data_IF_689406924135
#
_entry.id   IF_689406924135
#
_cell.length_a   1.000
_cell.length_b   1.000
_cell.length_c   1.000
_cell.angle_alpha   90.00
_cell.angle_beta   90.00
_cell.angle_gamma   90.00
#
_symmetry.space_group_name_H-M   'P 1'
#
loop_
_entity.id
_entity.type
_entity.pdbx_description
1 polymer ?
#
# COMPACT_ATOMS: atom_id res chain seq x y z
N UNK A 1 -7.76 32.68 -14.29
CA UNK A 1 -6.55 31.96 -14.10
C UNK A 1 -6.34 32.02 -12.72
N UNK A 2 -6.23 30.94 -12.04
CA UNK A 2 -5.65 30.52 -10.85
C UNK A 2 -4.34 30.42 -10.67
N UNK A 3 -2.80 32.16 -10.61
CA UNK A 3 -1.92 31.79 -10.49
C UNK A 3 -1.30 30.87 -9.15
N UNK A 4 -1.56 29.93 -8.58
CA UNK A 4 -1.20 29.41 -7.55
C UNK A 4 0.01 28.49 -8.18
N UNK A 5 1.36 28.90 -7.74
CA UNK A 5 2.71 28.20 -8.63
C UNK A 5 2.56 26.78 -7.40
N UNK A 6 2.66 25.50 -7.59
CA UNK A 6 2.45 24.41 -7.88
C UNK A 6 3.24 24.16 -6.34
N UNK A 7 4.14 24.84 -5.84
CA UNK A 7 5.22 24.90 -4.95
C UNK A 7 4.29 25.56 -3.55
N UNK A 8 3.11 25.37 -3.27
CA UNK A 8 2.18 26.01 -2.48
C UNK A 8 0.96 24.90 -1.93
N UNK A 9 0.62 23.72 -2.63
CA UNK A 9 -0.30 23.21 -2.85
C UNK A 9 0.27 21.63 -1.25
N UNK A 10 -0.49 21.83 -0.12
CA UNK A 10 -0.21 20.78 0.41
C UNK A 10 -1.47 19.79 0.08
N UNK A 11 -0.76 18.56 -0.07
CA UNK A 11 -1.82 17.27 -0.31
C UNK A 11 -1.85 16.45 1.15
N UNK A 12 -3.29 16.51 1.84
CA UNK A 12 -3.72 15.63 2.62
C UNK A 12 -5.07 14.64 1.94
N UNK A 13 -4.49 13.40 3.11
CA UNK A 13 -4.86 12.18 2.73
C UNK A 13 -5.76 11.68 4.17
N UNK A 14 -7.66 11.98 3.68
CA UNK A 14 -8.34 11.48 4.92
C UNK A 14 -9.02 10.33 4.98
N UNK A 15 -8.33 9.10 5.27
CA UNK A 15 -8.83 7.74 5.02
C UNK A 15 -10.42 7.56 5.82
N UNK A 16 -11.15 7.59 4.51
CA UNK A 16 -12.93 7.54 4.44
C UNK A 16 -13.24 6.10 5.47
N UNK A 17 -12.63 5.27 5.11
CA UNK A 17 -13.09 4.00 6.46
C UNK A 17 -11.90 3.63 6.74
N UNK A 18 -11.74 2.80 7.81
CA UNK A 18 -10.85 1.87 8.91
C UNK A 18 -9.89 0.98 8.27
N UNK A 19 -10.00 0.25 7.02
CA UNK A 19 -9.29 -0.31 6.51
C UNK A 19 -8.08 0.44 5.64
N UNK A 20 -8.90 1.36 4.85
CA UNK A 20 -7.88 2.72 4.22
C UNK A 20 -6.82 3.37 5.39
N UNK A 21 -7.37 3.69 6.36
CA UNK A 21 -6.48 4.22 7.75
C UNK A 21 -5.31 2.95 8.03
N UNK A 22 -5.66 2.15 8.32
CA UNK A 22 -4.78 0.80 8.35
C UNK A 22 -3.56 0.93 7.14
N UNK A 23 -3.84 1.06 6.06
CA UNK A 23 -3.03 0.88 4.95
C UNK A 23 -2.41 2.25 5.04
N UNK A 24 -2.73 3.28 5.24
CA UNK A 24 -1.43 4.95 5.16
C UNK A 24 -1.26 4.70 6.46
N UNK A 25 -1.47 4.45 7.44
CA UNK A 25 -0.75 4.10 8.58
C UNK A 25 0.79 3.24 8.34
N UNK A 26 0.36 1.95 7.75
CA UNK A 26 1.77 0.63 7.60
C UNK A 26 2.04 1.00 6.51
N UNK A 27 1.61 2.03 5.49
CA UNK A 27 2.58 2.86 4.75
C UNK A 27 3.79 3.72 5.23
N UNK A 28 3.00 4.55 6.25
CA UNK A 28 4.22 5.75 7.00
C UNK A 28 5.05 5.01 7.17
N UNK A 29 4.60 3.44 8.15
CA UNK A 29 6.11 3.20 9.47
C UNK A 29 6.66 2.46 8.12
N UNK A 30 6.72 1.86 7.20
CA UNK A 30 7.36 1.11 5.83
C UNK A 30 8.15 2.70 5.76
N UNK A 31 7.77 3.50 4.93
CA UNK A 31 8.48 4.79 4.61
C UNK A 31 9.38 5.52 5.53
N UNK A 32 8.81 5.22 7.11
CA UNK A 32 9.60 5.72 8.17
C UNK A 32 11.06 4.95 8.26
N UNK A 33 10.81 3.62 8.58
CA UNK A 33 11.90 2.62 8.93
C UNK A 33 13.22 2.69 7.53
N UNK A 34 12.39 2.92 6.39
CA UNK A 34 13.30 3.30 4.82
C UNK A 34 14.38 4.33 5.07
N UNK A 35 13.27 5.57 5.56
CA UNK A 35 14.07 6.76 5.70
C UNK A 35 15.22 6.45 6.55
N UNK A 36 14.70 6.25 8.01
CA UNK A 36 15.85 6.58 9.25
C UNK A 36 16.73 5.13 9.31
N UNK A 37 16.68 4.35 9.01
CA UNK A 37 17.58 2.95 9.17
C UNK A 37 18.91 3.17 8.30
N UNK A 38 18.68 4.11 6.97
CA UNK A 38 20.02 4.72 6.62
C UNK A 38 20.85 5.42 6.68
N UNK A 39 19.97 6.49 8.12
CA UNK A 39 21.05 7.56 8.77
C UNK A 39 21.52 6.96 10.04
N UNK A 40 22.86 6.92 10.05
CA UNK A 40 22.83 6.52 11.13
C UNK A 40 23.73 7.28 12.44
N UNK A 41 22.43 8.40 13.13
CA UNK A 41 22.49 8.80 14.10
C UNK A 41 21.29 7.74 15.42
N UNK A 42 21.57 8.43 16.25
CA UNK A 42 20.63 7.52 17.54
C UNK A 42 19.28 7.83 17.83
N UNK A 43 19.33 9.05 17.18
CA UNK A 43 17.77 9.38 16.66
C UNK A 43 17.12 8.79 15.17
N UNK A 44 17.41 8.33 14.67
CA UNK A 44 17.53 7.74 13.48
C UNK A 44 16.95 6.55 13.76
N UNK A 45 18.12 5.72 14.23
CA UNK A 45 18.21 4.65 14.76
C UNK A 45 16.71 4.33 15.59
N UNK A 46 16.60 5.03 16.70
CA UNK A 46 15.60 4.97 17.66
C UNK A 46 14.45 4.95 17.15
N UNK A 47 14.00 6.06 16.13
CA UNK A 47 12.81 6.46 15.24
C UNK A 47 12.57 5.05 14.17
N UNK A 48 13.79 4.57 13.36
CA UNK A 48 13.37 3.16 13.04
C UNK A 48 13.07 1.90 13.86
N UNK A 49 13.17 2.05 15.13
CA UNK A 49 12.79 0.77 15.86
C UNK A 49 11.44 0.99 16.28
N UNK A 50 11.00 2.37 17.03
CA UNK A 50 9.67 2.90 16.93
C UNK A 50 8.89 2.22 16.07
N UNK A 51 9.19 3.06 15.27
CA UNK A 51 8.22 2.26 13.51
C UNK A 51 8.16 1.42 12.85
N UNK A 52 9.29 0.25 13.26
CA UNK A 52 9.00 -0.90 13.45
C UNK A 52 8.28 -1.65 14.33
N UNK A 53 8.08 -1.38 15.70
CA UNK A 53 7.76 -2.18 16.84
C UNK A 53 6.19 -1.68 16.69
N UNK A 54 5.93 -0.84 15.78
CA UNK A 54 4.73 0.00 15.84
C UNK A 54 3.53 -0.52 14.70
N UNK A 55 5.09 -0.88 13.48
CA UNK A 55 4.99 -1.64 12.42
C UNK A 55 4.23 -3.52 12.98
N UNK A 56 4.81 -4.19 13.84
CA UNK A 56 4.51 -5.28 14.23
C UNK A 56 3.27 -5.36 15.05
N UNK A 57 2.95 -4.12 15.73
CA UNK A 57 1.94 -4.00 17.03
C UNK A 57 0.52 -3.84 16.09
N UNK A 58 0.36 -3.53 14.76
CA UNK A 58 -0.44 -3.31 13.98
C UNK A 58 -0.58 -4.54 12.76
N UNK A 59 0.63 -5.15 12.64
CA UNK A 59 0.21 -6.35 11.93
C UNK A 59 0.30 -7.46 12.60
N UNK A 60 0.44 -7.67 14.01
CA UNK A 60 -0.24 -8.62 15.45
C UNK A 60 -1.56 -8.68 15.56
N UNK A 61 -2.44 -7.72 15.51
CA UNK A 61 -4.28 -7.16 16.27
C UNK A 61 -4.88 -7.27 14.70
N UNK A 62 -4.61 -6.85 13.49
CA UNK A 62 -4.76 -6.71 12.44
C UNK A 62 -4.80 -8.10 11.52
N UNK A 63 -5.95 -8.04 10.69
CA UNK A 63 -5.87 -9.33 9.54
C UNK A 63 -5.57 -8.53 8.57
N UNK A 64 -4.74 -7.88 8.36
CA UNK A 64 -3.94 -6.89 7.48
C UNK A 64 -3.42 -7.69 6.11
N UNK A 65 -3.41 -9.26 5.89
CA UNK A 65 -3.39 -9.78 4.98
C UNK A 65 -4.55 -10.08 4.69
N UNK A 66 -5.53 -10.99 5.01
CA UNK A 66 -7.26 -10.78 4.65
C UNK A 66 -7.45 -9.25 3.90
N UNK A 67 -7.63 -7.92 4.86
CA UNK A 67 -7.60 -6.79 4.27
C UNK A 67 -7.40 -6.63 2.67
N UNK A 68 -6.06 -6.97 3.00
CA UNK A 68 -5.32 -6.86 1.76
C UNK A 68 -6.02 -7.72 0.31
N UNK A 69 -5.94 -9.01 0.29
CA UNK A 69 -6.51 -9.85 -0.42
C UNK A 69 -7.71 -9.39 -1.25
N UNK A 70 -8.83 -8.60 -0.30
CA UNK A 70 -9.89 -8.21 -0.36
C UNK A 70 -9.68 -7.10 -1.13
N UNK A 71 -9.11 -6.08 -0.99
CA UNK A 71 -8.44 -5.04 -1.51
C UNK A 71 -8.12 -5.27 -3.34
N UNK A 72 -7.17 -6.18 -2.75
CA UNK A 72 -6.81 -5.79 -4.75
C UNK A 72 -7.74 -6.82 -5.34
N UNK A 73 -8.45 -8.03 -4.60
CA UNK A 73 -9.69 -8.55 -5.81
C UNK A 73 -10.67 -7.66 -5.87
N UNK A 74 -11.07 -6.74 -4.93
CA UNK A 74 -11.76 -5.88 -5.45
C UNK A 74 -11.22 -4.72 -6.51
N UNK A 75 -10.06 -4.68 -6.31
CA UNK A 75 -9.25 -3.65 -7.87
C UNK A 75 -9.64 -4.63 -9.00
N UNK A 76 -9.32 -5.76 -9.67
CA UNK A 76 -9.34 -6.77 -10.39
C UNK A 76 -10.83 -6.37 -10.69
N UNK A 77 -11.58 -6.63 -9.50
CA UNK A 77 -12.85 -6.73 -10.40
C UNK A 77 -13.13 -5.48 -11.21
N UNK A 78 -13.04 -4.41 -11.00
CA UNK A 78 -13.23 -3.37 -11.31
C UNK A 78 -12.26 -3.01 -12.37
N UNK A 79 -11.19 -3.68 -13.10
CA UNK A 79 -10.59 -3.40 -14.11
C UNK A 79 -11.31 -4.07 -15.18
N UNK A 80 -11.52 -5.50 -14.88
CA UNK A 80 -12.40 -6.35 -15.61
C UNK A 80 -12.94 -5.57 -15.99
N UNK A 81 -14.21 -4.63 -15.82
CA UNK A 81 -14.88 -3.79 -16.23
C UNK A 81 -14.31 -2.99 -17.15
N UNK A 82 -13.43 -2.09 -16.60
CA UNK A 82 -12.50 -1.36 -17.52
C UNK A 82 -11.68 -1.47 -18.93
N UNK A 83 -11.36 -3.05 -18.70
CA UNK A 83 -10.83 -3.41 -20.07
C UNK A 83 -11.86 -3.53 -21.24
N UNK A 84 -13.29 -3.59 -20.69
CA UNK A 84 -14.78 -3.29 -21.81
C UNK A 84 -14.85 -2.17 -22.34
N UNK A 85 -14.13 -1.19 -21.96
CA UNK A 85 -14.44 0.18 -22.60
C UNK A 85 -13.66 0.17 -23.59
N UNK A 86 -14.36 0.58 -24.30
CA UNK A 86 -13.73 1.30 -25.76
C UNK A 86 -12.59 2.52 -25.58
N UNK A 87 -11.99 2.12 -26.12
CA UNK A 87 -10.65 3.31 -25.87
C UNK A 87 -9.27 2.75 -24.42
N UNK A 88 -9.86 1.65 -24.17
CA UNK A 88 -9.12 1.67 -22.45
C UNK A 88 -7.82 1.02 -23.03
N UNK A 89 -6.91 1.41 -22.09
CA UNK A 89 -5.36 0.83 -22.35
C UNK A 89 -5.52 -0.64 -21.68
N UNK A 90 -5.72 -1.78 -22.87
CA UNK A 90 -6.04 -3.13 -22.30
C UNK A 90 -4.83 -3.98 -21.99
N UNK A 91 -3.66 -3.26 -22.92
CA UNK A 91 -1.99 -3.84 -22.35
C UNK A 91 -1.91 -3.39 -20.98
N UNK A 92 -1.63 -2.21 -20.14
CA UNK A 92 -1.86 -1.61 -18.83
C UNK A 92 -2.50 -2.10 -18.16
N UNK A 93 -3.75 -2.27 -18.56
CA UNK A 93 -4.68 -3.06 -17.23
C UNK A 93 -4.51 -4.69 -17.23
N UNK A 94 -4.06 -5.25 -18.17
CA UNK A 94 -3.84 -6.58 -18.10
C UNK A 94 -2.93 -7.17 -17.59
N UNK A 95 -1.59 -5.84 -17.88
CA UNK A 95 -0.23 -6.08 -17.02
C UNK A 95 -0.12 -5.58 -15.43
N UNK A 96 -1.05 -5.03 -15.35
CA UNK A 96 -1.60 -4.40 -14.05
C UNK A 96 -2.31 -5.93 -12.90
N UNK A 97 -3.35 -6.17 -13.75
CA UNK A 97 -4.07 -7.29 -12.92
C UNK A 97 -3.30 -8.65 -12.88
N UNK A 98 -1.67 -8.69 -13.97
CA UNK A 98 -1.20 -9.98 -14.07
C UNK A 98 -0.56 -10.09 -12.64
N UNK A 99 0.57 -8.77 -12.22
CA UNK A 99 1.20 -8.06 -11.01
C UNK A 99 0.39 -8.27 -9.98
N UNK A 100 -1.10 -8.08 -10.13
CA UNK A 100 -1.75 -8.74 -8.43
C UNK A 100 -1.98 -10.07 -8.37
N UNK A 101 -2.07 -10.94 -9.66
CA UNK A 101 -2.51 -12.08 -9.32
C UNK A 101 -1.00 -12.92 -9.07
N UNK A 102 0.20 -12.72 -9.87
CA UNK A 102 1.78 -12.86 -9.00
C UNK A 102 1.80 -12.55 -6.91
N UNK A 103 1.05 -11.58 -7.05
CA UNK A 103 1.47 -11.19 -5.45
C UNK A 103 0.35 -12.01 -4.93
N UNK A 104 -0.65 -12.15 -5.17
CA UNK A 104 -1.71 -12.83 -4.57
C UNK A 104 -1.61 -14.76 -4.55
N UNK A 105 -0.75 -14.83 -5.80
CA UNK A 105 -0.34 -16.34 -5.44
C UNK A 105 1.08 -16.59 -5.16
N UNK A 106 1.75 -15.88 -4.93
CA UNK A 106 3.58 -16.15 -4.24
C UNK A 106 2.95 -15.98 -2.68
N UNK A 107 1.50 -14.84 -1.86
CA UNK A 107 1.74 -15.04 -0.50
C UNK A 107 0.87 -16.22 -0.61
N UNK A 108 0.05 -16.70 -1.10
CA UNK A 108 -0.63 -17.63 -0.81
C UNK A 108 0.08 -19.34 -0.86
N UNK A 109 0.90 -19.19 -1.72
CA UNK A 109 2.01 -20.75 -1.38
C UNK A 109 2.69 -20.42 -0.38
N UNK A 110 3.35 -19.24 0.36
CA UNK A 110 3.81 -19.42 1.68
C UNK A 110 2.70 -19.93 2.72
N UNK A 111 1.80 -20.63 2.24
CA UNK A 111 0.95 -21.01 3.51
C UNK A 111 0.34 -22.31 3.21
N UNK A 112 1.14 -22.92 2.06
CA UNK A 112 1.45 -24.31 1.98
C UNK A 112 2.58 -25.04 2.37
N UNK A 113 3.60 -24.07 3.10
CA UNK A 113 5.01 -24.64 2.88
C UNK A 113 4.86 -24.58 4.74
N UNK A 114 4.29 -24.26 5.70
CA UNK A 114 4.16 -23.60 6.69
C UNK A 114 2.77 -24.37 7.25
#
# INVERSE_FOLDING_TARGET
MNTFSDNHAAIYEEPVDERIRKFLKLENYFLKINKHKEIDTIYDSYAALNSLISLYQTMSRAEVKRELIREIDFHKSRYIEYVKIEGSDKIKLNSIMEKQSVILTHYIILKLIT
#
